data_IF_021615688757
#
_entry.id   IF_021615688757
#
_cell.length_a   1.000
_cell.length_b   1.000
_cell.length_c   1.000
_cell.angle_alpha   90.00
_cell.angle_beta   90.00
_cell.angle_gamma   90.00
#
_symmetry.space_group_name_H-M   'P 1'
#
loop_
_entity.id
_entity.type
_entity.pdbx_description
1 polymer ?
#
# COMPACT_ATOMS: atom_id res chain seq x y z
N UNK A 1 0.26 7.08 -15.79
CA UNK A 1 -0.29 6.68 -14.56
C UNK A 1 1.23 6.94 -13.72
N UNK A 2 1.13 7.95 -12.86
CA UNK A 2 2.29 8.06 -11.90
C UNK A 2 1.70 7.25 -10.74
N UNK A 3 2.50 6.11 -10.38
CA UNK A 3 2.81 4.95 -9.57
C UNK A 3 2.82 5.70 -8.08
N UNK A 4 1.34 6.40 -7.41
CA UNK A 4 1.28 6.80 -6.24
C UNK A 4 0.74 5.54 -4.90
N UNK A 5 2.29 5.24 -4.38
CA UNK A 5 2.28 4.58 -3.22
C UNK A 5 1.15 4.60 -2.34
N UNK A 6 0.75 3.73 -1.18
CA UNK A 6 -0.39 4.01 -0.28
C UNK A 6 0.92 4.59 0.53
N UNK A 7 0.45 5.36 1.41
CA UNK A 7 0.85 5.60 2.99
C UNK A 7 0.77 4.56 3.92
N UNK A 8 1.39 4.54 4.82
CA UNK A 8 0.96 3.55 6.46
C UNK A 8 -0.13 3.98 6.73
N UNK A 9 -0.86 5.27 6.62
CA UNK A 9 -1.84 5.66 7.30
C UNK A 9 -3.27 5.22 6.69
N UNK A 10 -3.45 5.08 4.81
CA UNK A 10 -4.14 4.53 3.98
C UNK A 10 -4.27 3.09 3.94
N UNK A 11 -3.09 2.16 4.71
CA UNK A 11 -2.86 1.04 4.98
C UNK A 11 -3.90 0.42 6.09
N UNK A 12 -3.31 1.24 7.37
CA UNK A 12 -4.45 1.35 8.23
C UNK A 12 -5.94 1.74 8.35
N UNK A 13 -6.45 2.44 7.48
CA UNK A 13 -7.72 2.82 7.34
C UNK A 13 -8.28 1.55 6.60
N UNK A 14 -7.46 1.08 5.37
CA UNK A 14 -7.87 -0.34 4.55
C UNK A 14 -8.18 -1.42 5.45
N UNK A 15 -7.30 -1.58 6.47
CA UNK A 15 -7.58 -2.88 7.76
C UNK A 15 -8.89 -2.32 8.37
N UNK A 16 -9.02 -1.28 8.87
CA UNK A 16 -9.96 -0.70 9.41
C UNK A 16 -11.31 -0.83 9.03
N UNK A 17 -11.59 -0.71 7.62
CA UNK A 17 -12.71 -0.57 7.03
C UNK A 17 -12.88 -2.15 6.77
N UNK A 18 -11.77 -2.67 6.35
CA UNK A 18 -12.02 -4.47 6.08
C UNK A 18 -12.88 -4.81 7.24
N UNK A 19 -12.35 -4.69 8.72
CA UNK A 19 -12.55 -5.21 9.48
C UNK A 19 -14.10 -4.80 10.06
N UNK A 20 -14.54 -3.25 9.47
CA UNK A 20 -16.22 -3.01 9.53
C UNK A 20 -16.72 -3.38 8.70
N UNK A 21 -16.19 -5.08 7.53
CA UNK A 21 -16.75 -5.39 6.78
C UNK A 21 -17.20 -4.37 5.37
N UNK A 22 -16.37 -3.51 5.41
CA UNK A 22 -16.72 -2.23 3.96
C UNK A 22 -16.07 -3.57 2.97
N UNK A 23 -17.35 -3.26 1.74
CA UNK A 23 -16.61 -3.74 0.26
C UNK A 23 -15.44 -2.81 -0.05
N UNK A 24 -14.73 -3.70 -0.89
CA UNK A 24 -13.40 -3.15 -1.89
C UNK A 24 -13.24 -1.87 -2.58
N UNK A 25 -14.67 -1.71 -3.31
CA UNK A 25 -15.11 -0.87 -4.00
C UNK A 25 -15.54 0.46 -3.19
N UNK A 26 -16.23 0.33 -1.87
CA UNK A 26 -16.26 1.43 -0.84
C UNK A 26 -15.52 1.89 -0.31
N UNK A 27 -14.86 0.96 -0.17
CA UNK A 27 -12.92 1.48 0.97
C UNK A 27 -12.12 2.45 -0.30
N UNK A 28 -12.17 1.77 -1.76
CA UNK A 28 -11.46 2.60 -2.80
C UNK A 28 -12.40 3.91 -3.11
N UNK A 29 -13.72 4.00 -2.99
CA UNK A 29 -14.09 5.50 -3.07
C UNK A 29 -13.42 6.43 -1.78
N UNK A 30 -13.69 6.01 -0.70
CA UNK A 30 -13.40 6.76 0.72
C UNK A 30 -11.87 7.36 0.25
N UNK A 31 -10.92 6.37 0.19
CA UNK A 31 -9.47 6.68 -0.43
C UNK A 31 -9.39 7.55 -1.44
N UNK A 32 -10.09 7.48 -2.62
CA UNK A 32 -9.98 8.03 -3.67
C UNK A 32 -8.95 7.33 -4.21
N UNK A 33 -8.96 5.98 -4.76
CA UNK A 33 -7.48 4.74 -4.47
C UNK A 33 -8.49 3.76 -6.06
N UNK A 34 -8.18 3.27 -7.03
CA UNK A 34 -7.92 2.45 -7.66
C UNK A 34 -8.83 1.16 -6.97
N UNK A 35 -9.82 0.21 -6.94
CA UNK A 35 -9.97 -0.46 -6.70
C UNK A 35 -9.02 -1.53 -7.25
N UNK A 36 -8.39 -1.97 -7.96
CA UNK A 36 -7.04 -2.86 -8.01
C UNK A 36 -6.50 -2.72 -7.20
N UNK A 37 -6.12 -1.17 -7.09
CA UNK A 37 -5.08 -0.98 -5.49
C UNK A 37 -5.70 -1.45 -4.22
N UNK A 38 -6.77 -1.44 -3.81
CA UNK A 38 -7.37 -1.53 -2.53
C UNK A 38 -7.37 -3.09 -2.28
N UNK A 39 -7.73 -3.44 -3.82
CA UNK A 39 -7.77 -5.34 -3.63
C UNK A 39 -6.44 -5.90 -3.68
N UNK A 40 -5.49 -5.61 -4.12
CA UNK A 40 -3.97 -5.91 -3.88
C UNK A 40 -3.49 -6.11 -2.09
N UNK A 41 -4.28 -4.87 -1.82
CA UNK A 41 -3.88 -5.02 0.03
C UNK A 41 -4.59 -6.33 0.20
N UNK A 42 -5.83 -5.61 0.43
CA UNK A 42 -6.78 -6.72 0.96
C UNK A 42 -6.59 -8.16 0.59
N UNK A 43 -6.19 -8.70 -0.49
CA UNK A 43 -5.55 -9.80 -1.01
C UNK A 43 -4.31 -9.94 0.68
N UNK A 44 -3.42 -9.21 0.40
CA UNK A 44 -2.25 -9.52 1.77
C UNK A 44 -2.94 -9.42 2.92
N UNK A 45 -4.02 -8.91 3.59
CA UNK A 45 -4.58 -8.72 4.69
C UNK A 45 -5.46 -10.19 5.29
N UNK A 46 -5.79 -10.63 3.99
CA UNK A 46 -6.60 -12.15 3.58
C UNK A 46 -5.67 -13.38 3.89
N UNK A 47 -4.38 -12.81 3.80
CA UNK A 47 -3.39 -13.81 3.69
C UNK A 47 -2.77 -13.56 5.55
N UNK A 48 -3.03 -13.07 6.01
CA UNK A 48 -2.68 -12.48 7.58
C UNK A 48 -1.65 -11.50 7.96
N UNK A 49 -1.36 -10.52 6.60
CA UNK A 49 -0.54 -9.17 6.60
C UNK A 49 -1.18 -8.49 7.57
N UNK A 50 -0.29 -7.92 8.31
CA UNK A 50 -0.13 -6.44 8.93
C UNK A 50 -0.15 -5.34 7.94
N UNK A 51 -0.71 -4.18 8.15
CA UNK A 51 -0.09 -3.27 7.33
C UNK A 51 0.72 -2.57 7.49
N UNK A 52 1.44 -2.71 8.88
CA UNK A 52 3.05 -2.26 9.04
C UNK A 52 3.47 -3.39 8.42
N UNK A 53 3.39 -4.46 8.03
CA UNK A 53 4.13 -5.28 7.60
C UNK A 53 4.54 -5.18 6.11
N UNK A 54 3.06 -4.96 5.58
CA UNK A 54 2.81 -4.76 4.12
C UNK A 54 3.69 -3.31 4.11
N UNK A 55 3.70 -2.41 4.91
CA UNK A 55 4.68 -0.98 4.48
C UNK A 55 6.28 -1.47 4.21
N UNK A 56 6.83 -2.36 5.34
CA UNK A 56 8.39 -2.82 6.29
C UNK A 56 8.71 -3.24 4.40
N UNK A 57 7.93 -4.21 4.09
CA UNK A 57 7.91 -5.31 2.60
C UNK A 57 8.46 -4.36 1.40
N UNK A 58 7.50 -3.52 1.60
CA UNK A 58 7.47 -2.41 0.55
C UNK A 58 8.71 -1.58 0.36
N UNK A 59 9.17 -1.00 1.67
CA UNK A 59 10.46 -0.34 1.84
C UNK A 59 11.58 -1.06 1.34
N UNK A 60 11.58 -2.23 2.09
CA UNK A 60 12.77 -3.37 1.58
C UNK A 60 12.72 -3.74 0.16
N UNK A 61 11.94 -3.89 -0.77
CA UNK A 61 11.97 -4.23 -2.04
C UNK A 61 12.34 -3.00 -2.97
N UNK A 62 12.04 -1.78 -2.52
CA UNK A 62 12.29 -0.76 -2.59
C UNK A 62 13.67 0.05 -2.67
N UNK A 63 14.04 -0.29 -1.61
CA UNK A 63 15.92 -0.94 -1.37
C UNK A 63 16.47 -1.38 -2.83
N UNK A 64 15.81 -2.09 -2.82
CA UNK A 64 16.45 -3.31 -4.22
C UNK A 64 16.12 -2.93 -5.54
N UNK A 65 15.31 -1.57 -5.69
CA UNK A 65 15.11 -1.32 -7.18
C UNK A 65 16.53 -0.74 -7.56
N UNK A 66 16.56 -1.51 -8.38
CA UNK A 66 18.54 -0.57 -9.25
C UNK A 66 19.00 0.85 -9.41
N UNK A 67 18.01 1.71 -8.79
CA UNK A 67 18.44 3.03 -8.85
C UNK A 67 19.56 3.35 -7.75
N UNK A 68 20.65 3.55 -8.80
CA UNK A 68 21.62 3.94 -8.10
C UNK A 68 21.82 5.21 -7.52
N UNK A 69 22.27 5.21 -5.96
CA UNK A 69 22.17 7.14 -5.50
C UNK A 69 22.89 7.88 -6.31
N UNK A 70 22.45 8.88 -6.66
CA UNK A 70 22.96 10.64 -7.49
C UNK A 70 24.31 11.01 -6.71
N UNK A 71 25.32 10.43 -6.94
CA UNK A 71 26.31 11.17 -6.23
C UNK A 71 27.09 12.85 -7.60
N UNK A 72 26.53 14.14 -6.29
CA UNK A 72 26.50 15.25 -6.70
C UNK A 72 28.42 15.00 -6.80
N UNK A 73 28.86 15.70 -7.86
CA UNK A 73 30.34 16.34 -8.60
C UNK A 73 30.43 17.56 -7.43
N UNK A 74 31.57 17.55 -6.82
CA UNK A 74 32.17 18.52 -5.72
C UNK A 74 32.38 20.07 -6.66
#
# INVERSE_FOLDING_TARGET
MSYVHLSITELIFIEEYFNQNMSSRTIAKHLNRSHSCINRVLQKIKQGLLPIEIHLNYKQNKKKCGRKPIVLPQ
#
